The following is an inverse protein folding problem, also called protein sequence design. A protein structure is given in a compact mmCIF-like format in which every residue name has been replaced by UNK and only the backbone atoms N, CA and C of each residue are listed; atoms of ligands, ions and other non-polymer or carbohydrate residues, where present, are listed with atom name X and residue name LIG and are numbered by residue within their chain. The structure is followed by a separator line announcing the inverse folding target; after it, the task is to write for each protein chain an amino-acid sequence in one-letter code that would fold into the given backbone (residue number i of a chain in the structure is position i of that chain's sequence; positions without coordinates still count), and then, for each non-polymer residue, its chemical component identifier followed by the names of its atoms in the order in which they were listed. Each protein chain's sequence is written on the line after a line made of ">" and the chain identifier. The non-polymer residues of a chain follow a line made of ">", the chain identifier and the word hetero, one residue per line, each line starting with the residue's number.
data_IF_426531345958
#
_entry.id   IF_426531345958
#
_cell.length_a   1.000
_cell.length_b   1.000
_cell.length_c   1.000
_cell.angle_alpha   90.00
_cell.angle_beta   90.00
_cell.angle_gamma   90.00
#
_symmetry.space_group_name_H-M   'P 1'
#
loop_
_entity.id
_entity.type
_entity.pdbx_description
1 polymer ?
#
# COMPACT_ATOMS: atom_id res chain seq x y z
N UNK A 1 -12.20 -23.68 -0.07
CA UNK A 1 -13.15 -22.64 -0.87
C UNK A 1 -11.49 -22.91 -1.89
N UNK A 2 -11.80 -23.93 -3.20
CA UNK A 2 -10.76 -23.84 -4.15
C UNK A 2 -10.35 -22.68 -4.63
N UNK A 3 -9.45 -21.98 -5.14
CA UNK A 3 -8.62 -20.86 -5.57
C UNK A 3 -8.61 -21.32 -7.10
N UNK A 4 -9.60 -20.43 -7.94
CA UNK A 4 -9.65 -20.55 -9.31
C UNK A 4 -8.50 -20.46 -10.33
N UNK A 5 -8.50 -21.33 -10.99
CA UNK A 5 -6.92 -21.58 -11.52
C UNK A 5 -6.31 -20.37 -12.08
N UNK A 6 -6.81 -19.84 -12.21
CA UNK A 6 -6.08 -18.07 -13.34
C UNK A 6 -5.95 -16.99 -11.91
N UNK A 7 -5.53 -16.72 -11.22
CA UNK A 7 -5.46 -16.07 -10.04
C UNK A 7 -3.92 -16.12 -10.25
N UNK A 8 -3.59 -14.81 -10.41
CA UNK A 8 -1.75 -14.48 -10.39
C UNK A 8 -1.49 -14.17 -9.04
N UNK A 9 -0.40 -14.58 -8.83
CA UNK A 9 -0.06 -14.63 -7.18
C UNK A 9 0.93 -13.48 -7.18
N UNK A 10 0.91 -12.36 -6.35
CA UNK A 10 1.50 -11.42 -6.02
C UNK A 10 2.15 -11.34 -5.25
N UNK A 11 3.94 -11.27 -5.87
CA UNK A 11 4.83 -11.36 -4.18
C UNK A 11 5.00 -9.87 -3.90
N UNK A 12 4.87 -10.13 -2.04
CA UNK A 12 4.74 -8.57 -1.57
C UNK A 12 6.47 -8.29 -1.58
N UNK A 13 6.69 -7.47 -1.43
CA UNK A 13 7.98 -6.87 -0.96
C UNK A 13 7.83 -6.56 0.25
N UNK A 14 9.42 -6.56 0.54
CA UNK A 14 9.39 -6.49 1.73
C UNK A 14 9.47 -4.75 2.72
N UNK A 15 8.76 -4.87 3.81
CA UNK A 15 8.08 -3.80 4.47
C UNK A 15 7.05 -2.95 3.52
N UNK A 16 6.52 -3.76 2.38
CA UNK A 16 5.19 -2.79 1.81
C UNK A 16 4.22 -2.53 2.61
N UNK A 17 3.49 -1.74 2.48
CA UNK A 17 1.92 -1.23 2.95
C UNK A 17 0.96 -2.17 2.57
N UNK A 18 0.52 -2.81 3.38
CA UNK A 18 -0.75 -3.37 2.94
C UNK A 18 -2.02 -2.82 1.75
N UNK A 19 -1.78 -1.66 2.33
CA UNK A 19 -2.94 -0.55 0.99
C UNK A 19 -2.36 -0.60 -0.51
N UNK A 20 -0.80 -0.67 -0.53
CA UNK A 20 -0.11 -0.63 -2.04
C UNK A 20 -0.20 -2.27 -2.60
N UNK A 21 0.13 -2.82 -1.72
CA UNK A 21 0.02 -4.76 -2.08
C UNK A 21 -1.90 -4.90 -2.82
N UNK A 22 -2.77 -4.37 -2.03
CA UNK A 22 -4.14 -4.95 -2.39
C UNK A 22 -4.15 -4.54 -3.20
N UNK A 23 -3.64 -2.61 -3.61
CA UNK A 23 -3.87 -2.12 -4.95
C UNK A 23 -3.22 -3.22 -6.15
N UNK A 24 -1.48 -3.63 -5.91
CA UNK A 24 -1.12 -4.35 -6.80
C UNK A 24 -2.17 -5.23 -7.50
N UNK A 25 -2.43 -6.23 -6.26
CA UNK A 25 -2.80 -7.92 -6.31
C UNK A 25 -4.15 -7.64 -7.66
N UNK A 26 -4.96 -6.42 -6.75
CA UNK A 26 -6.08 -6.21 -7.37
C UNK A 26 -5.94 -6.11 -8.72
N UNK A 27 -4.97 -5.41 -9.47
CA UNK A 27 -4.71 -4.64 -10.90
C UNK A 27 -4.23 -5.98 -11.24
N UNK A 28 -3.86 -6.69 -10.83
CA UNK A 28 -2.70 -7.64 -11.44
C UNK A 28 -3.90 -8.89 -12.09
N UNK A 29 -4.97 -8.88 -10.87
CA UNK A 29 -6.30 -9.72 -10.81
C UNK A 29 -7.52 -8.95 -11.61
N UNK A 30 -7.69 -8.23 -12.26
CA UNK A 30 -8.72 -7.24 -12.88
C UNK A 30 -9.88 -7.14 -11.53
N UNK A 31 -9.42 -7.14 -10.27
CA UNK A 31 -10.49 -7.24 -9.28
C UNK A 31 -10.96 -5.66 -9.22
N UNK A 32 -12.32 -5.43 -8.66
CA UNK A 32 -12.44 -3.91 -7.66
C UNK A 32 -12.14 -4.20 -6.35
N UNK A 33 -12.16 -3.40 -5.95
CA UNK A 33 -12.16 -3.02 -3.92
C UNK A 33 -13.47 -4.24 -3.63
N UNK A 34 -14.64 -3.61 -4.45
CA UNK A 34 -15.43 -4.81 -3.88
C UNK A 34 -15.53 -6.39 -4.26
N UNK A 35 -15.21 -6.40 -5.29
CA UNK A 35 -14.83 -7.57 -5.99
C UNK A 35 -13.86 -8.62 -5.18
N UNK A 36 -12.91 -8.05 -4.46
CA UNK A 36 -11.58 -8.42 -3.34
C UNK A 36 -12.37 -8.65 -2.04
N UNK A 37 -13.28 -7.90 -1.47
CA UNK A 37 -14.11 -7.59 -0.47
C UNK A 37 -15.29 -8.83 -0.74
N UNK A 38 -15.89 -9.42 -1.63
CA UNK A 38 -16.87 -10.41 -1.89
C UNK A 38 -16.21 -11.47 -1.59
N UNK A 39 -15.37 -11.96 -2.23
CA UNK A 39 -14.56 -13.15 -2.54
C UNK A 39 -13.65 -13.58 -1.20
N UNK A 40 -13.22 -12.64 -0.55
CA UNK A 40 -12.71 -12.88 0.76
C UNK A 40 -13.91 -12.59 1.64
N UNK A 41 -14.75 -12.70 1.82
CA UNK A 41 -15.89 -12.22 2.73
C UNK A 41 -15.72 -11.05 3.47
N UNK A 42 -14.52 -10.41 3.18
CA UNK A 42 -13.93 -9.22 4.26
C UNK A 42 -15.21 -7.91 3.84
N UNK A 43 -15.65 -7.57 2.49
CA UNK A 43 -16.45 -6.58 2.26
C UNK A 43 -15.76 -5.45 2.33
N UNK A 44 -16.06 -4.50 3.50
CA UNK A 44 -15.78 -2.95 3.76
C UNK A 44 -14.90 -3.14 3.98
N UNK A 45 -14.33 -4.29 4.88
CA UNK A 45 -12.97 -4.48 5.40
C UNK A 45 -11.65 -4.17 4.19
N UNK A 46 -11.67 -4.51 2.95
CA UNK A 46 -10.57 -4.30 2.15
C UNK A 46 -10.75 -2.67 1.64
N UNK A 47 -11.67 -1.86 1.32
CA UNK A 47 -11.76 -0.96 1.44
C UNK A 47 -11.00 0.12 2.54
N UNK A 48 -11.50 -0.18 3.60
CA UNK A 48 -10.46 0.80 4.89
C UNK A 48 -9.42 0.08 5.01
N UNK A 49 -9.03 -0.73 4.85
CA UNK A 49 -7.15 -1.15 4.97
C UNK A 49 -6.25 -0.48 3.77
N UNK A 50 -6.82 -0.34 2.68
CA UNK A 50 -6.36 0.06 1.83
C UNK A 50 -6.48 1.64 1.67
N UNK A 51 -7.25 2.20 2.56
CA UNK A 51 -7.45 3.68 2.91
C UNK A 51 -6.96 4.15 4.33
N UNK A 52 -6.08 3.00 4.83
CA UNK A 52 -5.24 2.93 6.22
C UNK A 52 -6.32 3.60 7.26
N UNK A 53 -7.30 3.18 7.37
CA UNK A 53 -8.55 3.04 8.33
C UNK A 53 -8.30 1.42 9.04
N UNK A 54 -7.51 1.42 10.18
CA UNK A 54 -7.31 0.28 11.24
C UNK A 54 -7.89 0.67 11.97
N UNK A 55 -9.24 0.79 12.59
CA UNK A 55 -10.15 0.97 13.62
C UNK A 55 -11.23 0.28 13.31
N UNK A 56 -11.43 -0.67 14.14
CA UNK A 56 -10.70 -1.90 14.95
C UNK A 56 -9.15 -2.38 13.91
N UNK A 57 -8.03 -2.85 14.33
CA UNK A 57 -7.30 -3.64 13.58
C UNK A 57 -7.61 -4.82 13.08
N UNK A 58 -7.16 -4.91 12.10
CA UNK A 58 -7.56 -6.37 11.25
C UNK A 58 -7.73 -8.07 12.58
N UNK A 59 -8.25 -8.63 12.63
CA UNK A 59 -8.40 -10.00 13.31
C UNK A 59 -7.26 -11.10 12.99
N UNK A 60 -6.80 -11.65 13.28
CA UNK A 60 -6.40 -13.09 12.75
C UNK A 60 -7.36 -13.77 12.16
N UNK A 61 -8.27 -13.98 11.90
CA UNK A 61 -9.92 -14.73 11.37
C UNK A 61 -9.73 -13.96 10.10
N UNK A 62 -9.97 -12.44 10.04
CA UNK A 62 -9.68 -11.79 8.86
C UNK A 62 -8.24 -11.86 8.04
N UNK A 63 -7.14 -12.05 8.28
CA UNK A 63 -5.92 -11.72 7.99
C UNK A 63 -6.18 -13.32 7.13
N UNK A 64 -6.57 -14.61 8.09
CA UNK A 64 -6.38 -15.82 7.40
C UNK A 64 -7.18 -16.05 6.08
N UNK A 65 -8.59 -15.23 6.06
CA UNK A 65 -9.81 -14.99 4.88
C UNK A 65 -8.97 -14.19 3.91
N UNK A 66 -8.04 -13.86 3.97
CA UNK A 66 -6.91 -12.79 3.13
C UNK A 66 -6.28 -13.85 2.62
N UNK A 67 -5.43 -14.33 3.83
CA UNK A 67 -4.28 -15.08 3.27
C UNK A 67 -4.85 -16.30 1.91
N UNK A 68 -5.79 -16.77 2.37
CA UNK A 68 -6.60 -17.70 1.52
C UNK A 68 -6.69 -17.49 0.13
N UNK A 69 -6.85 -16.25 -0.13
CA UNK A 69 -7.30 -16.12 -1.32
C UNK A 69 -5.80 -15.74 -1.95
N UNK A 70 -5.02 -14.75 -1.62
CA UNK A 70 -4.08 -13.92 -2.11
C UNK A 70 -2.70 -14.59 -2.19
N UNK A 71 -2.72 -16.13 -1.05
CA UNK A 71 -1.57 -16.91 -1.29
C UNK A 71 -0.57 -16.25 -0.82
N UNK A 72 -0.46 -15.01 0.38
CA UNK A 72 0.53 -14.68 1.50
C UNK A 72 0.47 -14.76 2.91
N UNK A 73 1.32 -15.36 3.75
CA UNK A 73 1.28 -16.26 5.07
C UNK A 73 0.78 -14.58 5.63
N UNK A 74 -0.19 -15.34 6.29
CA UNK A 74 -0.58 -14.09 8.09
C UNK A 74 0.14 -13.93 8.50
N UNK A 75 1.24 -13.88 8.44
CA UNK A 75 2.34 -13.12 9.55
C UNK A 75 3.03 -12.29 8.78
N UNK A 76 3.36 -12.44 7.20
CA UNK A 76 3.87 -11.30 6.46
C UNK A 76 2.48 -10.35 6.19
N UNK A 77 1.08 -10.34 6.29
CA UNK A 77 0.44 -9.98 6.36
C UNK A 77 0.05 -8.59 7.27
N UNK A 78 0.49 -9.26 8.53
CA UNK A 78 0.34 -8.46 10.11
C UNK A 78 1.75 -7.63 9.47
N UNK A 79 2.41 -7.26 8.95
CA UNK A 79 3.50 -6.77 9.15
C UNK A 79 3.51 -6.02 8.34
N UNK A 80 2.59 -5.95 7.17
CA UNK A 80 2.44 -4.40 6.26
C UNK A 80 1.09 -3.80 6.68
N UNK A 81 0.71 -4.40 7.74
CA UNK A 81 -0.22 -3.43 8.81
C UNK A 81 0.67 -2.47 9.66
N UNK A 82 -0.27 -1.52 9.99
CA UNK A 82 0.74 -0.88 10.88
C UNK A 82 0.82 -1.54 12.59
N UNK A 83 2.10 -1.38 12.83
CA UNK A 83 3.07 -2.06 14.17
C UNK A 83 2.66 -0.56 15.30
N UNK A 84 2.40 0.65 14.69
CA UNK A 84 2.78 1.53 15.70
C UNK A 84 1.75 3.11 14.70
N UNK A 85 1.50 4.14 15.79
CA UNK A 85 0.37 5.13 15.66
C UNK A 85 1.00 5.65 14.52
N UNK A 86 0.12 5.41 13.34
CA UNK A 86 0.85 6.37 11.97
C UNK A 86 -0.55 7.28 11.84
N UNK A 87 0.47 7.83 10.90
CA UNK A 87 -0.58 9.16 10.05
C UNK A 87 -1.27 8.71 8.89
N UNK A 88 -2.63 8.80 8.79
CA UNK A 88 -3.84 8.26 7.68
C UNK A 88 -3.21 9.07 6.40
N UNK A 89 -3.09 10.63 6.76
CA UNK A 89 -2.88 11.78 5.97
C UNK A 89 -1.42 12.50 6.38
N UNK A 90 -0.90 13.13 5.61
CA UNK A 90 -0.81 12.93 4.50
C UNK A 90 -0.58 11.48 3.89
N UNK A 91 -0.21 10.82 2.43
CA UNK A 91 0.59 10.22 2.41
C UNK A 91 1.63 10.30 1.79
N UNK A 92 2.83 9.11 2.56
CA UNK A 92 4.32 9.76 2.34
C UNK A 92 5.37 9.22 1.27
N UNK A 93 5.91 8.98 0.97
CA UNK A 93 6.66 8.63 -0.08
C UNK A 93 8.57 9.35 -0.09
N UNK A 94 8.90 8.27 0.01
CA UNK A 94 10.28 8.81 -0.86
C UNK A 94 10.64 8.04 -2.15
N UNK A 95 11.48 9.02 -2.70
CA UNK A 95 11.37 9.23 -4.69
C UNK A 95 12.56 8.52 -4.61
N UNK A 96 13.27 8.13 -3.96
CA UNK A 96 14.83 7.86 -4.21
C UNK A 96 14.26 6.11 -3.76
N UNK A 97 13.52 5.58 -2.61
CA UNK A 97 13.70 4.14 -2.83
C UNK A 97 12.39 3.87 -3.65
N UNK A 98 11.37 4.77 -4.07
CA UNK A 98 10.50 4.22 -4.86
C UNK A 98 11.02 3.77 -6.35
N UNK A 99 11.98 4.65 -6.71
CA UNK A 99 12.75 4.58 -7.86
C UNK A 99 13.50 3.38 -8.00
N UNK A 100 14.25 2.87 -6.32
CA UNK A 100 14.84 1.41 -6.21
C UNK A 100 14.36 0.16 -6.85
N UNK A 101 12.66 0.27 -6.13
CA UNK A 101 11.26 -0.43 -6.32
C UNK A 101 10.54 -0.02 -6.02
N UNK A 102 9.39 -0.31 -6.82
CA UNK A 102 8.21 0.67 -7.30
C UNK A 102 6.90 -0.10 -5.90
N UNK A 103 7.14 0.41 -4.60
CA UNK A 103 6.28 -0.02 -3.74
C UNK A 103 6.24 1.52 -2.62
N UNK A 104 5.50 1.17 -1.93
CA UNK A 104 5.05 2.47 -0.69
C UNK A 104 5.50 1.76 0.20
N UNK A 105 6.20 2.28 1.27
CA UNK A 105 6.52 1.01 2.63
C UNK A 105 5.53 1.53 3.87
N UNK A 106 5.31 0.55 4.52
CA UNK A 106 4.05 0.98 5.99
C UNK A 106 4.88 1.55 6.52
N UNK A 107 6.44 1.71 6.94
CA UNK A 107 7.29 2.70 8.18
C UNK A 107 6.95 4.03 7.30
N UNK A 108 6.82 4.60 6.07
CA UNK A 108 6.83 5.77 5.58
C UNK A 108 5.69 6.61 6.54
N UNK A 109 4.26 5.91 6.93
CA UNK A 109 3.28 6.48 7.52
C UNK A 109 3.33 6.32 9.15
N UNK A 110 4.19 6.10 9.44
CA UNK A 110 4.11 6.00 11.50
C UNK A 110 4.68 7.78 11.79
N UNK A 111 3.95 8.02 12.68
CA UNK A 111 4.31 9.11 12.94
C UNK A 111 5.43 9.89 13.60
N UNK A 112 6.35 8.87 14.09
CA UNK A 112 7.57 9.28 14.07
C UNK A 112 8.68 9.52 13.40
N UNK A 113 8.22 9.04 11.77
CA UNK A 113 9.17 8.68 11.17
C UNK A 113 9.40 9.96 10.03
N UNK A 114 9.92 11.09 9.87
CA UNK A 114 9.83 11.66 9.03
C UNK A 114 11.16 12.42 8.02
N UNK A 115 11.72 10.94 7.90
CA UNK A 115 13.11 10.35 7.05
C UNK A 115 12.71 9.57 6.14
N UNK A 116 14.01 9.16 5.08
CA UNK A 116 13.90 7.75 4.82
C UNK A 116 14.95 7.51 5.73
N UNK A 117 15.02 6.31 6.21
CA UNK A 117 15.91 5.83 6.88
C UNK A 117 17.50 4.96 5.90
N UNK A 118 16.79 4.98 4.53
CA UNK A 118 17.92 4.94 3.74
C UNK A 118 18.59 5.79 3.08
N UNK A 119 17.75 6.83 2.90
CA UNK A 119 18.28 7.42 1.85
C UNK A 119 18.69 8.94 2.33
N UNK A 120 18.16 8.71 3.61
CA UNK A 120 18.36 10.32 4.60
C UNK A 120 17.56 11.38 3.84
N UNK A 121 16.77 11.05 3.09
CA UNK A 121 16.19 12.42 2.19
C UNK A 121 14.67 12.32 3.61
N UNK A 122 14.35 13.55 3.66
CA UNK A 122 13.15 14.08 4.28
C UNK A 122 11.53 13.27 3.57
N UNK A 123 10.60 12.77 4.06
CA UNK A 123 9.49 11.84 3.00
C UNK A 123 8.47 12.96 2.66
N UNK A 124 8.70 13.09 1.00
CA UNK A 124 7.63 13.73 0.58
C UNK A 124 6.23 13.54 1.11
N UNK A 125 5.36 14.50 1.37
CA UNK A 125 3.74 14.49 1.37
C UNK A 125 3.16 15.00 0.20
N UNK A 126 4.03 15.85 -0.50
CA UNK A 126 3.11 16.36 -2.11
C UNK A 126 3.90 16.47 -2.89
N UNK A 127 3.26 16.28 -3.97
CA UNK A 127 4.33 16.08 -5.24
C UNK A 127 5.48 17.62 -5.37
N UNK A 128 6.07 17.33 -5.41
CA UNK A 128 7.25 18.88 -5.35
C UNK A 128 7.34 20.32 -6.52
N UNK A 129 7.00 19.16 -7.97
CA UNK A 129 6.56 20.20 -9.17
C UNK A 129 4.85 21.04 -9.06
N UNK A 130 4.30 20.11 -8.53
CA UNK A 130 2.99 20.81 -8.56
C UNK A 130 1.98 21.30 -7.25
N UNK A 131 2.48 20.90 -6.17
CA UNK A 131 1.98 20.64 -4.85
C UNK A 131 0.96 19.54 -4.88
N UNK A 132 0.53 19.10 -5.26
CA UNK A 132 -0.76 18.00 -5.39
C UNK A 132 -0.27 16.84 -4.30
N UNK A 133 -1.29 16.67 -3.22
CA UNK A 133 -0.80 15.13 -2.48
C UNK A 133 -0.95 14.43 -2.84
N UNK A 134 -0.47 12.96 -2.76
CA UNK A 134 -0.06 11.97 -2.97
C UNK A 134 -1.44 11.19 -2.47
N UNK A 135 -2.07 10.42 -3.63
CA UNK A 135 -3.29 9.67 -3.34
C UNK A 135 -3.04 8.03 -2.74
N UNK A 136 -3.99 7.59 -1.74
CA UNK A 136 -3.41 6.23 -1.15
C UNK A 136 -2.81 5.78 -1.99
N UNK A 137 -1.72 4.35 -1.62
CA UNK A 137 -0.87 3.91 -2.02
C UNK A 137 -1.55 2.96 -3.04
N UNK A 138 -3.27 2.25 -2.69
CA UNK A 138 -3.97 1.38 -3.53
C UNK A 138 -3.89 1.46 -4.81
N UNK A 139 -4.09 3.63 -4.86
CA UNK A 139 -4.27 3.66 -6.28
C UNK A 139 -3.15 3.80 -7.16
N UNK A 140 -1.97 3.93 -6.78
CA UNK A 140 -0.32 3.96 -7.44
C UNK A 140 -0.29 3.25 -8.57
N UNK A 141 -0.61 3.47 -9.84
CA UNK A 141 -0.60 2.34 -10.58
C UNK A 141 0.60 2.27 -11.35
N UNK A 142 0.95 3.61 -11.84
CA UNK A 142 1.71 4.12 -12.75
C UNK A 142 2.95 4.80 -12.24
N UNK A 143 3.34 5.15 -11.07
CA UNK A 143 4.24 5.67 -9.85
C UNK A 143 4.41 6.94 -10.51
N UNK A 144 3.18 7.53 -10.59
CA UNK A 144 3.25 8.93 -11.04
C UNK A 144 2.40 10.32 -10.15
N UNK A 145 2.73 11.32 -10.32
CA UNK A 145 1.71 12.36 -9.90
C UNK A 145 0.15 12.25 -10.87
N UNK A 146 -0.59 12.32 -9.66
CA UNK A 146 -1.86 12.51 -10.44
C UNK A 146 -2.62 13.31 -11.33
N UNK A 147 -1.74 14.65 -11.35
CA UNK A 147 -2.12 15.75 -11.82
C UNK A 147 -0.90 16.37 -12.63
N UNK A 148 0.26 16.55 -12.37
CA UNK A 148 1.16 16.93 -13.34
C UNK A 148 2.27 15.76 -13.94
N UNK A 149 1.56 14.45 -13.89
CA UNK A 149 2.28 13.13 -14.19
C UNK A 149 3.74 13.22 -13.90
N UNK A 150 4.62 13.92 -13.31
CA UNK A 150 6.05 13.87 -12.79
C UNK A 150 6.37 12.23 -11.96
N UNK A 151 6.95 11.32 -12.90
CA UNK A 151 7.13 10.00 -12.16
C UNK A 151 7.82 10.06 -10.83
N UNK A 152 7.31 9.73 -9.71
CA UNK A 152 7.57 9.88 -8.18
C UNK A 152 9.49 9.05 -8.08
N UNK A 153 9.95 9.03 -9.02
CA UNK A 153 11.29 7.96 -8.92
C UNK A 153 12.22 9.31 -9.21
N UNK A 154 11.64 10.36 -9.62
CA UNK A 154 12.03 11.58 -10.43
C UNK A 154 11.91 12.95 -9.45
N UNK A 155 10.96 12.81 -8.66
CA UNK A 155 10.59 13.78 -7.32
C UNK A 155 11.61 14.13 -6.43
N UNK A 156 12.77 14.97 -6.90
CA UNK A 156 13.66 15.22 -5.90
C UNK A 156 13.14 16.17 -5.13
N UNK A 157 13.54 16.60 -3.51
CA UNK A 157 13.99 17.28 -2.72
C UNK A 157 14.78 18.63 -3.11
N UNK A 158 14.15 19.49 -2.71
CA UNK A 158 14.55 21.11 -2.74
C UNK A 158 15.60 20.92 -1.62
#
# INVERSE_FOLDING_TARGET
>A
MEIEPWWFTVTPYEDESISHFLGRFRRENVLTVSGLGEITGLYSAIARWEKFRFNPPPSIEQLEKLSAVIQVDVATLQMMCPSAPMKMTPIRLCSACYGEKPYHRMKWQYKEVYSCDRHQLKLLSECPHCGARFKIPSLWIDGWCHRCFTPFAEMKHD
#
